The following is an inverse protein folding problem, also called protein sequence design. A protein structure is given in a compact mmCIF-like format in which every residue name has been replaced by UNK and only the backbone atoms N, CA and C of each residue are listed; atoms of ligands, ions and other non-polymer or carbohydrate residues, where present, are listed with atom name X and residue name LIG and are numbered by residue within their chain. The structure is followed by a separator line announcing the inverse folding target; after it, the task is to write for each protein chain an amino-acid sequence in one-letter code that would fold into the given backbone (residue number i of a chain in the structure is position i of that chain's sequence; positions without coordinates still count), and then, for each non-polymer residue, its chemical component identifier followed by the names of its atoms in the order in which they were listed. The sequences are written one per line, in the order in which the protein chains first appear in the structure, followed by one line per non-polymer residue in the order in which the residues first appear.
data_IF_425509088113
#
_entry.id   IF_425509088113
#
_cell.length_a   1.000
_cell.length_b   1.000
_cell.length_c   1.000
_cell.angle_alpha   90.00
_cell.angle_beta   90.00
_cell.angle_gamma   90.00
#
_symmetry.space_group_name_H-M   'P 1'
#
loop_
_entity.id
_entity.type
_entity.pdbx_description
1 polymer ?
#
# COMPACT_ATOMS: atom_id res chain seq x y z
N UNK A 1 3.45 -12.76 -21.91
CA UNK A 1 3.29 -11.32 -22.27
C UNK A 1 1.84 -10.81 -22.18
N UNK A 2 1.25 -11.54 -23.33
CA UNK A 2 0.07 -11.42 -23.73
C UNK A 2 -0.75 -10.93 -22.03
N UNK A 3 -0.91 -11.99 -21.22
CA UNK A 3 -1.78 -12.00 -19.87
C UNK A 3 -1.32 -11.06 -18.93
N UNK A 4 0.15 -10.52 -18.79
CA UNK A 4 0.45 -8.91 -18.23
C UNK A 4 -0.01 -7.72 -18.82
N UNK A 5 -0.39 -7.69 -20.63
CA UNK A 5 -0.95 -7.00 -21.26
C UNK A 5 -2.35 -6.51 -20.84
N UNK A 6 -2.92 -7.60 -20.81
CA UNK A 6 -4.54 -7.88 -20.50
C UNK A 6 -4.64 -6.99 -19.50
N UNK A 7 -4.04 -8.02 -18.16
CA UNK A 7 -4.28 -6.88 -16.64
C UNK A 7 -4.13 -5.79 -17.01
N UNK A 8 -3.26 -5.30 -17.11
CA UNK A 8 -2.89 -3.45 -17.68
C UNK A 8 -3.80 -3.01 -17.93
N UNK A 9 -4.58 -3.21 -18.80
CA UNK A 9 -5.16 -2.35 -19.69
C UNK A 9 -6.69 -3.28 -18.47
N UNK A 10 -6.91 -3.95 -18.14
CA UNK A 10 -8.22 -4.28 -17.28
C UNK A 10 -7.97 -3.36 -16.14
N UNK A 11 -6.52 -3.07 -15.42
CA UNK A 11 -6.74 -2.30 -14.45
C UNK A 11 -6.81 -0.65 -14.66
N UNK A 12 -6.36 -0.23 -15.98
CA UNK A 12 -6.17 0.90 -16.86
C UNK A 12 -7.80 1.55 -16.89
N UNK A 13 -8.87 0.51 -16.91
CA UNK A 13 -10.04 0.47 -17.31
C UNK A 13 -10.97 0.72 -16.23
N UNK A 14 -10.58 0.13 -15.00
CA UNK A 14 -11.16 0.40 -13.37
C UNK A 14 -10.47 1.62 -13.44
N UNK A 15 -9.33 2.49 -13.89
CA UNK A 15 -8.86 3.25 -13.24
C UNK A 15 -8.21 3.49 -11.84
N UNK A 16 -7.62 2.05 -11.77
CA UNK A 16 -6.66 2.06 -11.11
C UNK A 16 -5.40 2.69 -11.59
N UNK A 17 -4.85 3.14 -12.33
CA UNK A 17 -3.29 3.87 -12.42
C UNK A 17 -3.74 5.27 -12.33
N UNK A 18 -4.70 5.71 -12.61
CA UNK A 18 -5.21 7.00 -11.80
C UNK A 18 -4.91 7.15 -10.09
N UNK A 19 -5.14 6.14 -9.40
CA UNK A 19 -5.33 5.98 -8.06
C UNK A 19 -3.91 5.73 -7.68
N UNK A 20 -2.94 5.31 -8.44
CA UNK A 20 -1.89 4.99 -7.97
C UNK A 20 -0.65 6.38 -8.69
N UNK A 21 -0.87 7.05 -9.48
CA UNK A 21 -0.77 8.37 -9.81
C UNK A 21 -1.14 9.73 -8.83
N UNK A 22 -2.10 9.27 -8.32
CA UNK A 22 -2.88 10.17 -6.96
C UNK A 22 -2.67 10.35 -5.98
N UNK A 23 -1.85 8.65 -5.24
CA UNK A 23 -1.09 8.29 -4.31
C UNK A 23 0.38 8.61 -4.40
N UNK A 24 0.97 8.95 -5.51
CA UNK A 24 2.34 9.05 -5.69
C UNK A 24 2.44 10.57 -5.11
N UNK A 25 1.04 11.60 -6.21
CA UNK A 25 1.72 12.77 -5.68
C UNK A 25 1.60 12.79 -4.25
N UNK A 26 0.59 12.28 -3.91
CA UNK A 26 0.28 12.36 -2.45
C UNK A 26 1.44 12.34 -1.36
N UNK A 27 1.81 11.46 -2.10
CA UNK A 27 3.19 11.12 -0.79
C UNK A 27 4.11 11.89 -1.05
N UNK A 28 4.84 12.10 -2.32
CA UNK A 28 5.71 13.16 -2.44
C UNK A 28 5.23 14.53 -1.71
N UNK A 29 4.12 15.46 -1.70
CA UNK A 29 3.25 16.32 -1.64
C UNK A 29 3.05 16.27 0.16
N UNK A 30 2.49 15.16 0.57
CA UNK A 30 2.53 15.35 2.21
C UNK A 30 3.38 14.68 3.03
N UNK A 31 4.12 13.75 2.30
CA UNK A 31 5.23 13.06 2.94
C UNK A 31 6.88 13.15 2.63
N UNK A 32 6.64 13.92 1.55
CA UNK A 32 8.23 13.65 1.17
C UNK A 32 8.89 12.69 0.82
N UNK A 33 8.09 11.57 0.20
CA UNK A 33 8.49 10.71 -0.22
C UNK A 33 8.20 10.04 -1.38
N UNK A 34 8.85 8.51 -1.62
CA UNK A 34 8.59 7.91 -3.24
C UNK A 34 7.57 6.78 -2.88
N UNK A 35 6.82 6.65 -4.02
CA UNK A 35 5.82 5.74 -3.64
C UNK A 35 6.02 4.17 -3.11
N UNK A 36 7.35 3.92 -3.84
CA UNK A 36 7.79 2.55 -3.27
C UNK A 36 8.02 2.65 -1.15
N UNK A 37 8.83 4.32 -0.92
CA UNK A 37 8.66 4.22 0.39
C UNK A 37 7.50 4.38 1.11
N UNK A 38 6.32 5.06 0.44
CA UNK A 38 4.90 5.01 1.44
C UNK A 38 4.49 3.33 1.39
N UNK A 39 4.13 2.48 0.10
CA UNK A 39 4.14 1.58 0.21
C UNK A 39 4.53 0.49 1.18
N UNK A 40 5.73 0.33 1.26
CA UNK A 40 6.69 -0.31 2.64
C UNK A 40 5.98 0.19 3.96
N UNK A 41 5.86 1.61 3.48
CA UNK A 41 5.64 2.04 5.27
C UNK A 41 4.10 1.66 6.07
N UNK A 42 3.06 1.65 4.68
CA UNK A 42 2.56 1.49 4.89
C UNK A 42 1.88 -0.13 5.14
N UNK A 43 2.53 -1.01 4.80
CA UNK A 43 2.54 -2.28 5.25
C UNK A 43 3.10 -2.71 6.62
N UNK A 44 4.38 -2.14 6.54
CA UNK A 44 4.89 -1.94 8.23
C UNK A 44 4.08 -1.37 9.23
N UNK A 45 3.04 -0.31 8.82
CA UNK A 45 2.35 0.08 9.93
C UNK A 45 1.16 -0.58 10.37
N UNK A 46 1.04 -1.77 9.79
CA UNK A 46 -0.40 -2.52 10.29
C UNK A 46 0.64 -3.82 11.19
N UNK A 47 -0.34 -3.61 12.35
CA UNK A 47 0.43 -4.29 13.77
C UNK A 47 0.34 -6.00 12.99
N UNK A 48 -0.45 -6.29 12.20
CA UNK A 48 -0.37 -8.17 11.84
C UNK A 48 0.50 -8.20 10.84
N UNK A 49 1.58 -7.46 10.59
CA UNK A 49 2.44 -7.78 9.45
C UNK A 49 3.95 -7.47 10.02
N UNK A 50 4.04 -9.29 10.04
CA UNK A 50 5.52 -9.35 10.92
C UNK A 50 6.80 -9.50 10.14
N UNK A 51 6.90 -9.05 8.80
CA UNK A 51 7.87 -8.65 7.84
C UNK A 51 7.30 -8.56 6.61
N UNK A 52 8.38 -7.81 5.44
CA UNK A 52 7.92 -7.53 4.33
C UNK A 52 9.05 -8.04 3.39
N UNK A 53 8.68 -8.83 2.38
CA UNK A 53 10.11 -9.44 1.06
C UNK A 53 10.03 -8.16 0.55
N UNK A 54 10.84 -7.79 0.06
CA UNK A 54 11.29 -6.98 -1.14
C UNK A 54 11.91 -7.93 -1.86
N UNK A 55 11.29 -7.46 -3.28
CA UNK A 55 11.87 -7.46 -4.16
C UNK A 55 12.96 -6.83 -5.03
N UNK A 56 14.02 -7.08 -4.95
CA UNK A 56 15.04 -6.08 -5.40
C UNK A 56 16.26 -6.53 -6.50
N UNK A 57 17.03 -5.67 -7.29
CA UNK A 57 17.81 -6.53 -8.13
C UNK A 57 19.36 -5.39 -8.51
N UNK A 58 18.84 -4.62 -7.48
CA UNK A 58 20.04 -3.35 -7.12
C UNK A 58 20.32 -3.39 -6.13
N UNK A 59 21.59 -2.83 -5.44
CA UNK A 59 21.79 -2.47 -4.29
C UNK A 59 20.93 -0.60 -3.99
N UNK A 60 20.77 0.37 -5.27
CA UNK A 60 20.17 1.53 -4.98
C UNK A 60 18.83 1.35 -5.04
N UNK A 61 18.08 0.30 -5.23
CA UNK A 61 16.78 0.00 -4.64
C UNK A 61 16.88 -0.30 -3.12
N UNK A 62 17.43 -1.14 -3.13
CA UNK A 62 17.28 -1.71 -1.29
C UNK A 62 18.14 -0.38 -0.16
N UNK A 63 18.38 0.66 -0.64
CA UNK A 63 18.96 1.94 -0.33
C UNK A 63 17.70 2.85 -0.25
N UNK A 64 16.63 2.29 -1.15
CA UNK A 64 15.62 3.74 -1.62
C UNK A 64 14.16 3.20 -0.89
N UNK A 65 14.32 1.35 -0.78
CA UNK A 65 13.15 0.68 0.09
C UNK A 65 13.28 0.94 1.66
N UNK A 66 14.85 0.97 2.18
CA UNK A 66 15.24 1.56 3.71
C UNK A 66 14.73 2.69 4.05
N UNK A 67 14.95 4.01 3.12
CA UNK A 67 13.73 4.61 3.29
C UNK A 67 12.48 4.97 4.01
N UNK A 68 11.59 3.75 4.00
CA UNK A 68 10.51 3.90 4.33
C UNK A 68 10.83 4.01 6.11
N UNK A 69 11.60 3.53 6.73
CA UNK A 69 11.44 2.74 8.08
C UNK A 69 11.53 4.80 8.05
N UNK A 70 12.24 5.93 7.49
CA UNK A 70 12.03 7.59 8.11
C UNK A 70 10.31 7.72 7.97
N UNK A 71 9.52 7.23 7.05
CA UNK A 71 7.94 7.51 7.01
C UNK A 71 7.49 6.86 7.19
N UNK A 72 7.52 5.62 8.06
CA UNK A 72 6.91 5.12 9.27
C UNK A 72 6.22 6.22 10.22
N UNK A 73 7.34 6.56 10.99
CA UNK A 73 7.40 7.85 11.88
C UNK A 73 6.46 9.01 11.74
N UNK A 74 6.37 9.11 10.57
CA UNK A 74 5.50 10.50 9.97
C UNK A 74 4.20 10.00 9.47
N UNK A 75 3.97 8.49 9.48
CA UNK A 75 3.14 8.22 9.03
C UNK A 75 1.81 8.14 10.13
N UNK A 76 1.14 9.32 10.21
CA UNK A 76 -0.78 9.12 10.75
C UNK A 76 -1.66 8.32 10.52
N UNK A 77 -2.61 8.75 11.36
CA UNK A 77 -3.63 7.89 10.98
C UNK A 77 -4.38 8.39 10.16
N UNK A 78 -5.01 9.76 10.07
CA UNK A 78 -4.97 10.53 9.24
C UNK A 78 -4.72 10.32 8.02
N UNK A 79 -3.09 10.48 7.60
CA UNK A 79 -2.46 9.36 6.29
C UNK A 79 -3.23 8.58 6.07
N UNK A 80 -3.06 7.46 6.99
CA UNK A 80 -3.70 6.13 6.61
C UNK A 80 -5.44 6.59 6.20
N UNK A 81 -6.34 7.27 6.25
CA UNK A 81 -7.56 7.85 6.09
C UNK A 81 -7.38 7.99 4.98
N UNK A 82 -6.58 9.45 4.57
CA UNK A 82 -6.52 9.95 3.11
C UNK A 82 -5.81 8.60 1.92
N UNK A 83 -5.16 8.00 2.64
CA UNK A 83 -4.62 6.75 1.60
C UNK A 83 -6.48 5.99 1.01
N UNK A 84 -7.05 5.41 2.14
CA UNK A 84 -7.57 4.85 2.00
C UNK A 84 -9.24 5.46 1.31
N UNK A 85 -8.95 6.44 0.99
CA UNK A 85 -10.12 7.56 0.06
C UNK A 85 -9.42 7.70 -1.19
N UNK A 86 -7.92 7.49 -1.42
CA UNK A 86 -7.29 7.82 -2.68
C UNK A 86 -7.74 6.54 -3.21
N UNK A 87 -7.52 5.26 -2.43
CA UNK A 87 -7.34 4.12 -3.22
C UNK A 87 -8.77 3.31 -3.25
N UNK A 88 -9.81 3.86 -2.77
CA UNK A 88 -11.22 3.36 -2.55
C UNK A 88 -11.35 1.75 -2.91
N UNK A 89 -10.56 0.75 -1.91
CA UNK A 89 -10.48 -0.01 -2.35
C UNK A 89 -10.63 -1.18 -1.34
N UNK A 90 -10.47 -0.63 -0.29
CA UNK A 90 -10.97 -1.60 0.78
C UNK A 90 -11.48 -2.29 1.06
N UNK A 91 -11.35 -3.76 1.37
CA UNK A 91 -12.47 -4.80 1.48
C UNK A 91 -13.21 -4.62 2.53
N UNK A 92 -14.53 -5.29 2.61
CA UNK A 92 -15.30 -5.81 3.27
C UNK A 92 -14.74 -6.48 4.23
N UNK A 93 -14.51 -6.38 5.25
CA UNK A 93 -14.81 -7.84 6.65
C UNK A 93 -15.27 -8.65 6.83
N UNK A 94 -14.53 -9.36 6.07
CA UNK A 94 -15.45 -10.86 5.66
C UNK A 94 -16.04 -11.52 7.33
N UNK A 95 -17.38 -11.37 7.07
CA UNK A 95 -18.08 -12.28 7.95
C UNK A 95 -17.62 -14.08 7.56
N UNK A 96 -16.98 -14.51 7.72
CA UNK A 96 -16.41 -15.91 7.68
C UNK A 96 -17.26 -16.90 8.72
N UNK A 97 -17.01 -18.12 8.24
CA UNK A 97 -17.49 -19.07 9.31
C UNK A 97 -16.55 -19.30 10.85
N UNK A 98 -16.99 -19.03 11.88
CA UNK A 98 -16.52 -19.00 13.02
C UNK A 98 -16.18 -17.35 14.25
N UNK A 99 -17.25 -17.19 13.66
CA UNK A 99 -17.67 -15.97 14.77
C UNK A 99 -16.68 -14.68 14.44
N UNK A 100 -16.66 -14.13 15.75
CA UNK A 100 -15.92 -12.96 16.23
C UNK A 100 -14.39 -12.92 16.48
N UNK A 101 -14.12 -13.98 16.40
CA UNK A 101 -12.33 -14.03 16.17
C UNK A 101 -11.72 -14.01 15.05
N UNK A 102 -12.18 -14.20 13.86
CA UNK A 102 -11.41 -13.94 12.68
C UNK A 102 -11.75 -12.56 12.23
N UNK A 103 -12.58 -11.52 12.80
CA UNK A 103 -12.77 -10.32 12.41
C UNK A 103 -11.55 -9.47 12.50
N UNK A 104 -10.82 -9.68 13.86
CA UNK A 104 -9.54 -9.29 14.32
C UNK A 104 -8.26 -9.09 13.34
N UNK A 105 -8.21 -10.28 12.28
CA UNK A 105 -7.58 -10.98 11.70
C UNK A 105 -7.46 -10.10 10.03
N UNK A 106 -8.47 -9.30 9.96
CA UNK A 106 -9.00 -8.83 8.61
C UNK A 106 -8.96 -7.36 9.09
N UNK A 107 -9.38 -6.94 10.60
CA UNK A 107 -9.06 -5.34 10.56
C UNK A 107 -7.64 -4.73 10.48
N UNK A 108 -7.16 -4.38 9.60
CA UNK A 108 -6.13 -3.36 9.31
C UNK A 108 -6.20 -2.06 9.34
#
# INVERSE_FOLDING_TARGET
YGILIDSLEKHKEKGNIEKIVKLADYASSNLGCSMAELALAWCIKNKNVSTILLGITKPEQLKENLGCLSVIDNLTNEHMEDIDKILDNKPEAYAGFGGAGMRQIVTI
#
